data_IF_115583540011
#
_entry.id   IF_115583540011
#
_cell.length_a   1.000
_cell.length_b   1.000
_cell.length_c   1.000
_cell.angle_alpha   90.00
_cell.angle_beta   90.00
_cell.angle_gamma   90.00
#
_symmetry.space_group_name_H-M   'P 1'
#
loop_
_entity.id
_entity.type
_entity.pdbx_description
1 polymer ?
#
# COMPACT_ATOMS: atom_id res chain seq x y z
N UNK A 1 7.86 13.19 0.05
CA UNK A 1 9.68 12.77 0.63
C UNK A 1 10.28 12.33 -1.05
N UNK A 2 10.82 13.17 -1.60
CA UNK A 2 11.53 12.76 -3.06
C UNK A 2 12.42 11.45 -2.62
N UNK A 3 12.50 10.48 -3.16
CA UNK A 3 13.48 9.59 -3.43
C UNK A 3 12.73 8.16 -2.69
N UNK A 4 11.56 8.51 -1.94
CA UNK A 4 11.20 7.45 -1.51
C UNK A 4 10.52 6.44 -2.33
N UNK A 5 10.64 4.87 -1.95
CA UNK A 5 9.86 4.05 -2.66
C UNK A 5 9.13 3.44 -2.56
N UNK A 6 7.68 3.58 -3.27
CA UNK A 6 6.46 2.99 -2.87
C UNK A 6 5.95 2.35 -3.87
N UNK A 7 5.57 0.78 -3.21
CA UNK A 7 5.19 -0.49 -3.94
C UNK A 7 3.36 -0.11 -3.72
N UNK A 8 2.87 -0.40 -5.28
CA UNK A 8 1.55 0.04 -5.04
C UNK A 8 0.83 -1.71 -6.23
N UNK A 9 -0.31 -2.28 -5.13
CA UNK A 9 -0.46 -3.38 -5.90
C UNK A 9 -1.42 -3.41 -5.48
N UNK A 10 -2.34 -3.70 -6.72
CA UNK A 10 -3.80 -3.21 -7.24
C UNK A 10 -4.28 -3.94 -8.44
N UNK A 11 -4.92 -4.43 -8.57
CA UNK A 11 -5.78 -5.34 -9.89
C UNK A 11 -6.57 -4.47 -10.77
N UNK A 12 -6.60 -2.80 -10.52
CA UNK A 12 -7.21 -2.40 -11.60
C UNK A 12 -6.37 -1.63 -12.24
N UNK A 13 -6.43 -1.99 -13.40
CA UNK A 13 -5.35 -1.27 -14.45
C UNK A 13 -4.95 0.80 -14.16
N UNK A 14 -6.25 1.06 -14.25
CA UNK A 14 -6.69 2.42 -14.28
C UNK A 14 -6.25 2.82 -12.98
N UNK A 15 -6.64 1.83 -11.97
CA UNK A 15 -6.21 2.64 -10.73
C UNK A 15 -4.87 2.69 -10.41
N UNK A 16 -3.59 1.62 -10.81
CA UNK A 16 -2.46 1.27 -10.91
C UNK A 16 -2.00 2.26 -11.57
N UNK A 17 -2.28 2.99 -12.74
CA UNK A 17 -1.43 3.96 -13.75
C UNK A 17 -2.12 5.59 -13.25
N UNK A 18 -2.88 5.47 -12.59
CA UNK A 18 -3.58 6.42 -11.71
C UNK A 18 -2.31 6.97 -10.69
N UNK A 19 -2.20 5.71 -10.14
CA UNK A 19 -1.65 6.36 -8.53
C UNK A 19 -0.47 6.51 -9.05
N UNK A 20 0.53 5.56 -10.01
CA UNK A 20 1.82 6.08 -10.26
C UNK A 20 1.73 6.97 -10.68
N UNK A 21 1.40 7.94 -12.05
CA UNK A 21 1.42 8.86 -12.50
C UNK A 21 1.13 10.07 -10.82
N UNK A 22 0.82 10.24 -10.42
CA UNK A 22 0.65 10.85 -9.09
C UNK A 22 1.65 11.37 -8.57
N UNK A 23 1.87 9.71 -8.34
CA UNK A 23 3.22 9.64 -6.75
C UNK A 23 4.63 10.16 -7.89
N UNK A 24 4.73 10.02 -8.69
CA UNK A 24 6.04 9.82 -9.53
C UNK A 24 6.23 11.60 -9.54
N UNK A 25 5.09 11.91 -9.72
CA UNK A 25 5.11 13.30 -10.37
C UNK A 25 5.23 13.95 -8.97
N UNK A 26 5.09 13.63 -7.49
CA UNK A 26 5.30 14.30 -6.50
C UNK A 26 6.80 13.44 -5.91
N UNK A 27 7.74 12.95 -6.95
CA UNK A 27 9.44 12.51 -6.59
C UNK A 27 9.00 11.61 -6.03
N UNK A 28 8.46 10.31 -5.73
CA UNK A 28 8.71 9.18 -5.37
C UNK A 28 8.69 8.18 -6.46
N UNK A 29 9.63 7.31 -6.34
CA UNK A 29 9.50 6.37 -6.93
C UNK A 29 8.59 5.38 -6.77
N UNK A 30 8.37 4.68 -7.68
CA UNK A 30 6.97 4.25 -7.82
C UNK A 30 7.19 2.47 -8.49
N UNK A 31 6.94 1.26 -7.98
CA UNK A 31 6.60 0.43 -8.83
C UNK A 31 5.41 -0.58 -8.46
N UNK A 32 4.78 -1.04 -9.49
CA UNK A 32 3.30 -0.85 -9.74
C UNK A 32 3.12 -2.91 -9.62
N UNK A 33 2.39 -3.35 -8.89
CA UNK A 33 2.31 -5.04 -9.18
C UNK A 33 0.44 -5.05 -9.60
N UNK A 34 0.11 -6.09 -10.43
CA UNK A 34 -1.30 -6.26 -10.35
C UNK A 34 -1.73 -7.04 -9.17
N UNK A 35 -1.08 -7.77 -8.47
CA UNK A 35 -1.70 -8.78 -7.77
C UNK A 35 -0.58 -8.94 -6.54
N UNK A 36 -1.14 -9.81 -5.29
CA UNK A 36 -0.22 -9.38 -4.28
C UNK A 36 0.48 -10.52 -4.48
N UNK A 37 0.68 -11.94 -5.21
CA UNK A 37 2.01 -12.12 -5.41
C UNK A 37 2.87 -11.53 -6.14
N UNK A 38 2.47 -11.31 -7.08
CA UNK A 38 4.03 -10.44 -7.93
C UNK A 38 4.37 -9.09 -6.88
N UNK A 39 3.39 -8.67 -6.21
CA UNK A 39 3.55 -7.52 -4.99
C UNK A 39 4.88 -8.25 -4.30
N UNK A 40 4.28 -9.18 -3.45
CA UNK A 40 5.77 -9.83 -2.64
C UNK A 40 7.02 -10.56 -3.39
N UNK A 41 6.78 -10.56 -4.28
CA UNK A 41 8.04 -10.60 -5.39
C UNK A 41 8.63 -9.86 -5.56
N UNK A 42 7.89 -8.50 -5.52
CA UNK A 42 8.78 -7.41 -5.58
C UNK A 42 9.56 -6.64 -4.49
N UNK A 43 9.50 -7.44 -3.51
CA UNK A 43 9.51 -6.53 -2.06
C UNK A 43 11.40 -6.73 -2.16
N UNK A 44 12.11 -8.03 -2.41
CA UNK A 44 13.67 -8.09 -2.31
C UNK A 44 14.27 -6.76 -3.66
N UNK A 45 13.88 -6.97 -4.86
CA UNK A 45 14.03 -6.12 -5.85
C UNK A 45 14.03 -4.41 -5.18
N UNK A 46 13.19 -4.56 -5.39
CA UNK A 46 12.26 -2.87 -5.04
C UNK A 46 12.72 -2.28 -3.87
N UNK A 47 12.68 -3.17 -2.89
CA UNK A 47 12.92 -2.70 -1.38
C UNK A 47 12.18 -1.19 -1.21
N UNK A 48 10.80 -1.37 -1.13
CA UNK A 48 9.95 -0.31 -0.80
C UNK A 48 9.71 0.07 0.54
N UNK A 49 9.62 1.67 0.70
CA UNK A 49 9.80 2.23 2.17
C UNK A 49 8.38 2.69 2.57
N UNK A 50 7.19 2.02 1.95
CA UNK A 50 5.66 1.47 2.27
C UNK A 50 4.93 1.17 0.74
N UNK A 51 3.91 0.31 1.47
CA UNK A 51 3.09 -0.05 0.57
C UNK A 51 1.87 0.02 0.17
N UNK A 52 1.15 0.56 -0.83
CA UNK A 52 -0.29 0.58 -1.01
C UNK A 52 -0.75 -0.93 -1.23
N UNK A 53 -1.66 -1.12 -0.87
CA UNK A 53 -2.54 -2.30 -0.94
C UNK A 53 -3.84 -2.50 -0.91
N UNK A 54 -4.09 -2.72 -2.60
CA UNK A 54 -5.88 -2.79 -2.39
C UNK A 54 -6.26 -4.09 -1.68
N UNK A 55 -7.24 -4.08 -0.99
CA UNK A 55 -7.83 -5.67 -0.57
C UNK A 55 -8.45 -6.25 -1.15
N UNK A 56 -9.27 -5.62 -2.19
CA UNK A 56 -9.96 -7.09 -3.27
C UNK A 56 -9.18 -7.16 -4.01
N UNK A 57 -8.67 -8.15 -4.41
CA UNK A 57 -7.86 -8.89 -5.59
C UNK A 57 -8.49 -9.94 -5.98
N UNK A 58 -8.32 -10.61 -7.17
CA UNK A 58 -8.24 -12.32 -7.63
C UNK A 58 -6.95 -12.54 -6.64
N UNK A 59 -7.11 -13.66 -6.70
CA UNK A 59 -6.10 -14.93 -6.31
C UNK A 59 -6.17 -14.95 -5.11
N UNK A 60 -4.58 -14.05 -4.62
CA UNK A 60 -4.02 -13.57 -3.36
C UNK A 60 -4.72 -12.38 -2.88
N UNK A 61 -5.71 -12.04 -2.20
CA UNK A 61 -6.64 -11.10 -1.50
C UNK A 61 -5.88 -9.96 -0.90
N UNK A 62 -6.12 -8.71 -0.70
CA UNK A 62 -5.44 -8.30 0.26
C UNK A 62 -5.11 -8.73 1.71
N UNK A 63 -5.88 -9.17 2.31
CA UNK A 63 -5.61 -10.04 3.35
C UNK A 63 -4.66 -10.54 3.63
N UNK A 64 -4.76 -11.63 2.48
CA UNK A 64 -3.82 -12.78 2.72
C UNK A 64 -2.23 -12.26 2.16
N UNK A 65 -2.29 -11.03 1.24
CA UNK A 65 -0.89 -10.33 1.04
C UNK A 65 -0.68 -9.71 2.46
N UNK A 66 -1.45 -9.07 3.07
CA UNK A 66 -0.63 -8.49 3.95
C UNK A 66 -0.20 -9.22 5.41
N UNK A 67 -1.03 -10.24 5.23
CA UNK A 67 -0.24 -11.37 6.77
C UNK A 67 1.43 -11.96 5.94
N UNK A 68 1.40 -11.93 4.51
CA UNK A 68 2.70 -12.39 4.20
C UNK A 68 3.93 -11.53 4.00
N UNK A 69 3.07 -9.51 4.10
CA UNK A 69 3.92 -8.88 4.10
C UNK A 69 4.39 -8.72 5.34
N UNK A 70 3.44 -8.46 6.65
CA UNK A 70 3.60 -8.24 8.22
C UNK A 70 4.50 -9.48 8.21
N UNK A 71 4.87 -11.01 7.97
CA UNK A 71 5.94 -11.62 8.43
C UNK A 71 7.07 -11.40 8.14
N UNK A 72 7.06 -11.21 6.31
CA UNK A 72 8.63 -10.99 6.08
C UNK A 72 8.95 -9.70 6.02
N UNK A 73 8.00 -8.55 6.23
CA UNK A 73 9.08 -7.37 7.00
C UNK A 73 8.04 -6.68 7.27
N UNK A 74 8.09 -6.95 8.73
CA UNK A 74 7.41 -6.44 9.90
C UNK A 74 7.64 -4.81 10.31
N UNK A 75 8.74 -4.37 9.73
CA UNK A 75 8.75 -2.82 9.88
C UNK A 75 8.24 -2.10 8.51
N UNK A 76 8.29 -2.77 7.14
CA UNK A 76 7.91 -1.91 6.42
C UNK A 76 5.98 -1.49 6.47
N UNK A 77 5.89 -0.31 6.46
CA UNK A 77 4.32 -0.04 6.93
C UNK A 77 3.46 -0.30 5.38
N UNK A 78 2.08 -0.90 5.55
CA UNK A 78 1.30 -1.31 4.57
C UNK A 78 0.20 -0.17 4.62
N UNK A 79 -0.34 0.39 3.68
CA UNK A 79 -1.99 1.10 4.07
C UNK A 79 -2.53 0.38 3.18
N UNK A 80 -3.83 -0.09 3.93
CA UNK A 80 -4.68 -0.84 2.97
C UNK A 80 -5.63 0.11 2.00
N UNK A 81 -5.85 -0.15 1.14
CA UNK A 81 -7.17 0.55 0.21
C UNK A 81 -7.96 -0.18 0.05
N UNK A 82 -9.27 0.43 0.93
CA UNK A 82 -10.64 -0.65 1.04
C UNK A 82 -11.96 0.38 0.85
N UNK A 83 -12.64 -0.49 0.33
CA UNK A 83 -14.34 0.16 -0.11
C UNK A 83 -15.11 0.13 1.17
N UNK A 84 -14.38 -0.83 2.27
CA UNK A 84 -15.03 -1.38 3.60
C UNK A 84 -14.32 -0.68 4.69
N UNK A 85 -14.90 0.90 5.23
CA UNK A 85 -14.41 1.22 6.27
C UNK A 85 -14.99 1.53 7.59
N UNK A 86 -15.69 0.27 7.99
CA UNK A 86 -16.81 0.17 8.97
C UNK A 86 -15.29 -0.59 10.39
N UNK A 87 -16.47 -0.09 10.99
CA UNK A 87 -14.52 -0.48 12.81
C UNK A 87 -14.66 -1.60 12.31
N UNK A 88 -15.53 -2.66 12.48
CA UNK A 88 -14.93 -4.12 12.45
C UNK A 88 -13.90 -4.50 11.62
N UNK A 89 -14.08 -4.18 10.32
CA UNK A 89 -12.98 -3.92 9.14
C UNK A 89 -11.69 -3.43 9.47
N UNK A 90 -12.04 -2.29 9.91
CA UNK A 90 -10.82 -1.16 9.71
C UNK A 90 -9.75 -1.87 10.59
N UNK A 91 -10.76 -2.06 12.22
CA UNK A 91 -9.61 -2.86 13.40
C UNK A 91 -8.69 -3.98 13.28
N UNK A 92 -9.78 -5.17 12.68
CA UNK A 92 -9.07 -6.24 11.77
C UNK A 92 -7.92 -5.89 11.41
N UNK A 93 -7.97 -4.89 10.26
CA UNK A 93 -6.73 -4.87 9.36
C UNK A 93 -5.31 -3.66 10.22
N UNK A 94 -5.71 -3.43 11.35
CA UNK A 94 -4.52 -2.98 11.95
C UNK A 94 -3.85 -4.07 12.85
N UNK A 95 -5.06 -5.07 13.67
CA UNK A 95 -4.65 -5.77 14.42
C UNK A 95 -3.87 -6.76 13.00
N UNK A 96 -4.37 -6.92 11.98
CA UNK A 96 -2.94 -8.35 11.12
C UNK A 96 -2.14 -7.31 10.50
N UNK A 97 -2.12 -6.21 10.76
CA UNK A 97 -0.50 -5.22 10.33
C UNK A 97 -0.77 -4.03 10.20
N UNK A 98 -1.79 -4.09 9.19
CA UNK A 98 -1.53 -3.00 8.53
C UNK A 98 -1.06 -1.70 9.34
N UNK A 99 -0.23 -0.60 8.67
CA UNK A 99 0.01 0.44 9.00
C UNK A 99 -1.34 1.69 9.49
N UNK A 100 -2.07 1.46 8.38
CA UNK A 100 -3.26 2.45 8.01
C UNK A 100 -3.95 1.75 7.20
N UNK A 101 -4.91 2.74 6.85
CA UNK A 101 -6.13 2.62 5.70
C UNK A 101 -6.67 3.95 4.92
N UNK A 102 -7.00 3.53 3.74
CA UNK A 102 -7.45 4.60 3.00
C UNK A 102 -8.79 4.47 2.26
N UNK A 103 -9.71 4.27 2.91
CA UNK A 103 -10.97 4.18 1.94
C UNK A 103 -11.28 4.49 0.60
N UNK A 104 -11.92 3.60 -0.06
CA UNK A 104 -12.30 4.05 -1.62
C UNK A 104 -13.57 4.37 -1.53
N UNK A 105 -14.08 5.94 -2.79
CA UNK A 105 -13.00 6.46 -3.27
C UNK A 105 -12.39 7.70 -2.52
N UNK A 106 -11.52 8.08 -2.79
CA UNK A 106 -10.33 8.95 -1.86
C UNK A 106 -9.69 9.67 -3.00
N UNK A 107 -9.38 11.23 -2.21
CA UNK A 107 -8.73 12.28 -2.89
C UNK A 107 -7.20 11.73 -2.95
N UNK A 108 -6.69 11.94 -4.08
CA UNK A 108 -5.22 11.53 -4.15
C UNK A 108 -4.22 12.66 -2.99
N UNK A 109 -4.61 13.73 -2.75
CA UNK A 109 -4.17 14.63 -1.79
C UNK A 109 -4.13 13.92 -0.55
N UNK A 110 -4.99 13.25 0.16
CA UNK A 110 -5.69 12.17 1.42
C UNK A 110 -4.43 10.89 1.11
N UNK A 111 -4.33 10.75 -0.07
CA UNK A 111 -3.63 9.62 0.11
C UNK A 111 -2.39 9.84 0.27
N UNK A 112 -1.02 10.90 -0.55
CA UNK A 112 -0.65 11.51 0.08
C UNK A 112 -0.20 11.29 1.18
N UNK A 113 -1.20 12.27 1.76
CA UNK A 113 -0.65 12.81 3.02
C UNK A 113 -0.46 11.20 4.14
N UNK A 114 -1.23 10.21 4.04
CA UNK A 114 -1.59 9.11 4.74
C UNK A 114 -0.12 8.22 4.37
N UNK A 115 0.61 8.58 3.43
CA UNK A 115 2.16 7.81 2.88
C UNK A 115 2.42 9.06 3.48
N UNK A 116 2.55 10.43 3.63
CA UNK A 116 3.66 11.47 4.20
C UNK A 116 4.07 10.55 5.90
N UNK A 117 2.52 10.57 6.75
CA UNK A 117 2.82 10.24 7.82
C UNK A 117 3.37 8.68 8.10
N UNK A 118 3.27 7.70 7.45
CA UNK A 118 3.73 6.81 7.61
C UNK A 118 5.44 6.92 7.36
N UNK A 119 5.63 7.77 6.45
CA UNK A 119 7.34 7.62 5.93
C UNK A 119 8.04 8.44 6.97
N UNK A 120 7.62 9.13 7.47
CA UNK A 120 7.82 9.89 8.99
C UNK A 120 7.96 9.09 10.42
N UNK A 121 6.87 8.60 10.20
CA UNK A 121 6.75 7.43 11.40
C UNK A 121 7.93 6.95 11.32
N UNK A 122 8.28 5.79 10.20
CA UNK A 122 9.34 5.09 10.04
C UNK A 122 11.04 5.44 10.44
N UNK A 123 11.12 6.81 10.10
CA UNK A 123 12.23 7.81 10.33
C UNK A 123 13.19 7.69 11.40
N UNK A 124 12.98 6.50 11.73
CA UNK A 124 14.52 6.74 13.22
C UNK A 124 15.80 6.46 12.49
#
# INVERSE_FOLDING_TARGET
MPGKKILVVDDEPEVRQMMEHFLTERGYEVRIAENGRLGLLALDAFAPDVVLLDMHMPEMDGLETLKHLAARAPSLPVIMITVNDDVETTARLLQMGAADYVPKPFHLDYLEQAISIQLSATHD
#
